data_IF_379945873294
#
_entry.id   IF_379945873294
#
_cell.length_a   1.000
_cell.length_b   1.000
_cell.length_c   1.000
_cell.angle_alpha   90.00
_cell.angle_beta   90.00
_cell.angle_gamma   90.00
#
_symmetry.space_group_name_H-M   'P 1'
#
loop_
_entity.id
_entity.type
_entity.pdbx_description
1 polymer ?
#
# COMPACT_ATOMS: atom_id res chain seq x y z
N UNK A 1 10.19 -65.42 5.25
CA UNK A 1 9.67 -66.11 6.40
C UNK A 1 8.05 -65.98 6.79
N UNK A 2 7.81 -66.72 6.93
CA UNK A 2 5.84 -66.40 7.72
C UNK A 2 5.87 -66.68 8.89
N UNK A 3 4.82 -65.69 9.50
CA UNK A 3 3.93 -65.92 10.76
C UNK A 3 3.20 -65.38 10.77
N UNK A 4 1.85 -65.31 10.53
CA UNK A 4 0.50 -65.56 10.99
C UNK A 4 0.30 -65.02 12.39
N UNK A 5 -0.98 -64.64 12.40
CA UNK A 5 -2.33 -64.80 13.21
C UNK A 5 -2.32 -64.89 14.39
N UNK A 6 -3.09 -64.16 15.50
CA UNK A 6 -4.16 -64.78 15.71
C UNK A 6 -5.18 -63.89 16.21
N UNK A 7 -6.39 -63.99 15.98
CA UNK A 7 -7.86 -63.48 16.60
C UNK A 7 -8.23 -63.61 17.85
N UNK A 8 -8.44 -62.52 19.05
CA UNK A 8 -9.40 -62.82 19.70
C UNK A 8 -10.75 -61.92 19.66
N UNK A 9 -11.57 -62.70 19.12
CA UNK A 9 -12.98 -62.18 19.99
C UNK A 9 -13.66 -62.21 21.22
N UNK A 10 -14.27 -61.31 21.26
CA UNK A 10 -14.83 -61.11 22.79
C UNK A 10 -16.38 -60.51 22.30
N UNK A 11 -17.21 -61.14 22.87
CA UNK A 11 -19.07 -60.54 22.65
C UNK A 11 -19.24 -60.31 24.02
N UNK A 12 -19.77 -59.38 24.64
CA UNK A 12 -20.99 -59.20 25.70
C UNK A 12 -21.53 -57.82 25.57
N UNK A 13 -22.67 -58.08 25.37
CA UNK A 13 -23.84 -57.85 26.06
C UNK A 13 -24.26 -56.60 26.68
N UNK A 14 -25.08 -55.57 25.85
CA UNK A 14 -26.50 -54.55 26.32
C UNK A 14 -26.26 -53.98 27.83
N UNK A 15 -26.81 -52.97 28.15
CA UNK A 15 -27.41 -52.51 29.26
C UNK A 15 -27.97 -50.60 28.22
N UNK A 16 -29.10 -50.74 28.20
CA UNK A 16 -29.59 -49.34 27.89
C UNK A 16 -29.73 -48.34 28.94
N UNK A 17 -29.29 -47.42 29.08
CA UNK A 17 -29.57 -45.92 29.61
C UNK A 17 -29.42 -45.01 29.09
N UNK A 18 -30.82 -44.19 28.82
CA UNK A 18 -31.19 -42.98 27.76
C UNK A 18 -30.74 -42.20 28.92
N UNK A 19 -29.56 -40.99 28.75
CA UNK A 19 -29.25 -40.03 29.58
C UNK A 19 -29.78 -39.03 28.14
N UNK A 20 -30.81 -38.20 28.91
CA UNK A 20 -31.11 -37.05 27.57
C UNK A 20 -30.03 -35.72 28.38
N UNK A 21 -29.33 -35.71 27.42
CA UNK A 21 -28.13 -34.75 27.21
C UNK A 21 -28.84 -33.61 26.25
N UNK A 22 -29.19 -32.56 26.96
CA UNK A 22 -29.14 -31.21 26.94
C UNK A 22 -28.09 -30.89 25.89
N UNK A 23 -28.36 -29.82 24.67
CA UNK A 23 -27.17 -29.05 24.76
C UNK A 23 -26.52 -28.19 24.57
N UNK A 24 -25.55 -27.87 26.27
CA UNK A 24 -25.05 -26.82 26.59
C UNK A 24 -24.86 -25.96 25.43
N UNK A 25 -25.42 -24.90 24.70
CA UNK A 25 -24.53 -24.33 24.24
C UNK A 25 -23.27 -23.39 24.29
N UNK A 26 -22.00 -23.97 24.09
CA UNK A 26 -21.36 -23.54 24.75
C UNK A 26 -21.00 -22.05 23.91
N UNK A 27 -20.88 -20.83 24.32
CA UNK A 27 -20.64 -19.69 23.78
C UNK A 27 -19.12 -19.73 23.36
N UNK A 28 -19.00 -19.72 22.29
CA UNK A 28 -17.39 -19.57 21.96
C UNK A 28 -17.13 -18.11 22.12
N UNK A 29 -16.16 -18.13 23.39
CA UNK A 29 -15.49 -16.68 23.56
C UNK A 29 -14.95 -16.07 22.47
N UNK A 30 -15.01 -14.74 21.81
CA UNK A 30 -14.03 -14.14 20.94
C UNK A 30 -12.31 -14.54 21.12
N UNK A 31 -12.01 -15.18 20.04
CA UNK A 31 -10.53 -15.50 20.16
C UNK A 31 -9.99 -14.18 19.98
N UNK A 32 -9.61 -14.10 20.89
CA UNK A 32 -8.36 -12.88 21.42
C UNK A 32 -7.30 -13.18 20.29
N UNK A 33 -7.34 -12.55 19.19
CA UNK A 33 -5.49 -12.70 18.27
C UNK A 33 -4.72 -12.53 19.10
N UNK A 34 -4.21 -13.23 19.95
CA UNK A 34 -2.76 -13.00 20.46
C UNK A 34 -1.33 -12.36 19.18
N UNK A 35 -1.52 -11.58 18.90
CA UNK A 35 -0.77 -10.56 18.28
C UNK A 35 0.81 -11.28 18.65
N UNK A 36 1.19 -12.39 18.80
CA UNK A 36 2.53 -13.00 18.84
C UNK A 36 3.63 -11.86 18.24
N UNK A 37 3.88 -10.46 18.74
CA UNK A 37 4.97 -9.25 18.80
C UNK A 37 6.51 -10.30 18.42
N UNK A 38 6.76 -10.45 17.10
CA UNK A 38 7.71 -11.14 16.67
C UNK A 38 8.79 -9.40 16.82
N UNK A 39 9.94 -9.73 17.74
CA UNK A 39 10.33 -8.42 17.96
C UNK A 39 11.86 -8.08 16.94
N UNK A 40 11.71 -9.52 15.85
CA UNK A 40 12.40 -9.27 14.74
C UNK A 40 11.78 -8.93 13.39
N UNK A 41 11.02 -8.00 13.63
CA UNK A 41 10.36 -7.75 12.26
C UNK A 41 11.41 -6.64 11.29
N UNK A 42 12.30 -8.25 10.74
CA UNK A 42 12.87 -7.70 9.64
C UNK A 42 11.80 -6.83 8.48
N UNK A 43 12.20 -5.97 7.78
CA UNK A 43 11.37 -5.28 6.68
C UNK A 43 11.33 -5.88 5.42
N UNK A 44 9.77 -7.05 5.11
CA UNK A 44 10.16 -7.81 4.17
C UNK A 44 10.54 -7.29 3.21
N UNK A 45 11.66 -8.48 2.60
CA UNK A 45 12.21 -7.81 0.83
C UNK A 45 11.28 -7.27 -0.20
N UNK A 46 10.15 -7.43 0.04
CA UNK A 46 8.68 -7.02 -0.68
C UNK A 46 8.68 -5.53 -0.50
N UNK A 47 9.30 -5.23 0.66
CA UNK A 47 8.95 -3.70 0.64
C UNK A 47 9.28 -3.03 -0.45
N UNK A 48 10.67 -3.21 -0.87
CA UNK A 48 11.67 -2.67 -1.95
C UNK A 48 11.06 -3.20 -3.34
N UNK A 49 9.68 -3.07 -3.36
CA UNK A 49 9.29 -3.17 -5.07
C UNK A 49 10.38 -1.73 -6.13
N UNK A 50 10.88 -1.83 -7.08
CA UNK A 50 11.97 -1.45 -7.63
C UNK A 50 11.56 0.24 -7.58
N UNK A 51 11.49 0.95 -6.78
CA UNK A 51 11.35 2.67 -6.55
C UNK A 51 12.25 3.24 -7.42
N UNK A 52 13.70 2.30 -7.41
CA UNK A 52 14.66 2.67 -8.60
C UNK A 52 14.74 1.83 -9.93
N UNK A 53 14.67 2.72 -10.64
CA UNK A 53 14.09 2.09 -12.61
C UNK A 53 15.50 1.91 -12.63
N UNK A 54 16.35 1.26 -12.19
CA UNK A 54 18.24 1.34 -12.55
C UNK A 54 18.17 0.18 -13.55
N UNK A 55 17.32 -0.65 -13.89
CA UNK A 55 17.15 -2.17 -14.54
C UNK A 55 16.54 -1.04 -15.73
N UNK A 56 15.88 -0.15 -16.07
CA UNK A 56 15.57 0.28 -17.26
C UNK A 56 16.55 0.88 -17.55
N UNK A 57 17.48 1.83 -17.08
CA UNK A 57 18.39 2.66 -17.50
C UNK A 57 19.48 1.37 -18.06
N UNK A 58 20.01 0.58 -17.23
CA UNK A 58 20.61 -0.89 -18.19
C UNK A 58 20.13 -1.43 -18.98
N UNK A 59 18.66 -1.29 -19.55
CA UNK A 59 17.91 -2.07 -20.50
C UNK A 59 18.58 -1.14 -21.87
N UNK A 60 18.46 0.00 -21.85
CA UNK A 60 18.72 1.68 -22.72
C UNK A 60 20.29 1.32 -23.02
N UNK A 61 21.28 1.22 -21.98
CA UNK A 61 22.65 0.77 -22.02
C UNK A 61 22.85 -0.24 -22.91
N UNK A 62 22.39 -0.97 -22.69
CA UNK A 62 22.81 -2.21 -23.35
C UNK A 62 21.74 -2.04 -24.64
N UNK A 63 21.01 -1.60 -25.07
CA UNK A 63 20.45 -1.73 -26.22
C UNK A 63 20.96 -0.69 -27.30
N UNK A 64 21.58 0.46 -26.55
CA UNK A 64 21.91 1.69 -27.51
C UNK A 64 23.78 0.68 -27.57
N UNK A 65 24.10 0.07 -27.31
CA UNK A 65 25.44 -0.68 -27.16
C UNK A 65 25.26 -1.32 -28.85
N UNK A 66 26.79 -1.81 -29.43
CA UNK A 66 26.97 -2.16 -29.87
C UNK A 66 27.30 -3.96 -29.88
N UNK A 67 26.70 -4.10 -29.21
CA UNK A 67 26.52 -5.76 -29.16
C UNK A 67 25.79 -6.42 -30.31
N UNK A 68 26.32 -7.50 -30.79
CA UNK A 68 26.09 -7.84 -31.90
C UNK A 68 25.09 -9.25 -31.82
N UNK A 69 24.00 -9.64 -31.46
CA UNK A 69 23.01 -10.10 -31.05
C UNK A 69 21.87 -9.21 -31.28
N UNK A 70 21.78 -8.20 -30.07
CA UNK A 70 21.25 -6.86 -30.27
C UNK A 70 20.58 -6.14 -31.12
N UNK A 71 22.11 -5.95 -31.92
CA UNK A 71 21.81 -4.96 -33.35
C UNK A 71 21.64 -5.92 -34.37
N UNK A 72 21.92 -7.32 -34.86
CA UNK A 72 21.36 -8.12 -35.77
C UNK A 72 20.08 -8.37 -35.69
N UNK A 73 19.22 -8.61 -34.32
CA UNK A 73 17.81 -8.73 -34.09
C UNK A 73 17.36 -7.68 -34.44
N UNK A 74 17.79 -6.16 -34.19
CA UNK A 74 17.05 -5.03 -34.09
C UNK A 74 16.35 -5.19 -32.81
N UNK A 75 16.81 -5.46 -31.62
CA UNK A 75 15.88 -5.28 -30.29
C UNK A 75 16.26 -3.87 -29.72
N UNK A 76 15.09 -2.84 -29.66
CA UNK A 76 15.10 -2.16 -29.23
C UNK A 76 14.41 -2.55 -27.66
N UNK A 77 14.93 -1.22 -26.89
CA UNK A 77 14.88 -0.92 -25.16
C UNK A 77 14.08 -1.82 -24.44
N UNK A 78 12.99 -1.30 -25.13
CA UNK A 78 10.74 -1.76 -24.95
C UNK A 78 11.27 -3.68 -25.10
N UNK A 79 11.90 -3.77 -26.20
CA UNK A 79 11.88 -5.41 -26.21
C UNK A 79 13.14 -6.47 -25.58
N UNK A 80 14.32 -5.23 -25.12
CA UNK A 80 15.31 -6.21 -24.48
C UNK A 80 14.65 -6.64 -23.19
N UNK A 81 14.59 -7.42 -22.36
CA UNK A 81 14.18 -8.72 -21.52
C UNK A 81 15.55 -8.97 -21.17
N UNK A 82 16.08 -8.16 -19.57
CA UNK A 82 17.17 -8.64 -18.97
C UNK A 82 16.89 -9.55 -17.60
N UNK A 83 17.64 -10.36 -17.27
CA UNK A 83 17.44 -11.15 -15.86
C UNK A 83 19.40 -11.30 -15.41
N UNK A 84 18.96 -10.48 -14.02
CA UNK A 84 20.16 -10.57 -13.57
C UNK A 84 20.35 -11.47 -12.64
N UNK A 85 21.43 -12.09 -13.04
CA UNK A 85 21.43 -13.58 -12.41
C UNK A 85 22.58 -13.26 -10.83
N UNK A 86 23.43 -12.19 -11.21
CA UNK A 86 24.11 -12.12 -9.88
C UNK A 86 24.27 -10.26 -10.14
N UNK A 87 24.05 -9.73 -8.77
CA UNK A 87 24.39 -8.34 -8.67
C UNK A 87 25.19 -8.05 -7.19
N UNK A 88 26.58 -7.97 -7.50
CA UNK A 88 27.41 -7.58 -6.82
C UNK A 88 27.45 -6.28 -6.74
N UNK A 89 28.74 -6.16 -5.60
CA UNK A 89 28.68 -4.73 -4.91
C UNK A 89 29.51 -3.57 -6.46
N UNK A 90 30.22 -4.26 -7.22
CA UNK A 90 30.99 -3.98 -7.97
C UNK A 90 30.69 -4.17 -10.01
N UNK A 91 29.95 -5.54 -9.85
CA UNK A 91 29.88 -6.20 -11.75
C UNK A 91 27.97 -6.72 -11.31
N UNK A 92 27.57 -6.87 -12.48
CA UNK A 92 26.47 -7.06 -12.46
C UNK A 92 26.45 -8.20 -13.59
N UNK A 93 26.22 -9.72 -13.41
CA UNK A 93 26.06 -10.52 -14.53
C UNK A 93 24.21 -10.68 -15.24
N UNK A 94 24.25 -10.65 -16.61
CA UNK A 94 23.00 -9.98 -16.97
C UNK A 94 22.52 -11.21 -18.54
N UNK A 95 21.75 -11.77 -18.42
CA UNK A 95 21.12 -12.57 -19.30
C UNK A 95 20.56 -11.73 -20.24
N UNK A 96 20.44 -11.84 -21.16
CA UNK A 96 19.44 -10.74 -22.63
C UNK A 96 18.59 -12.19 -23.02
N UNK A 97 17.02 -11.21 -23.31
CA UNK A 97 16.26 -11.91 -24.18
C UNK A 97 15.71 -11.07 -24.84
N UNK A 98 15.35 -11.58 -26.13
CA UNK A 98 14.34 -10.80 -27.31
C UNK A 98 12.75 -10.92 -26.68
N UNK A 99 11.90 -10.24 -25.83
CA UNK A 99 10.28 -10.74 -24.83
C UNK A 99 9.80 -11.00 -26.20
N UNK A 100 9.80 -11.22 -27.47
CA UNK A 100 8.84 -11.27 -28.39
C UNK A 100 8.69 -12.67 -28.56
N UNK A 101 9.88 -13.07 -28.48
CA UNK A 101 10.45 -14.87 -28.87
C UNK A 101 10.33 -15.42 -27.41
N UNK A 102 9.01 -16.22 -27.23
CA UNK A 102 9.12 -16.96 -25.91
C UNK A 102 9.99 -18.48 -26.00
N UNK A 103 10.48 -18.68 -25.10
CA UNK A 103 10.98 -20.09 -25.05
C UNK A 103 9.73 -21.22 -25.58
N UNK A 104 10.27 -22.40 -26.02
CA UNK A 104 9.12 -23.46 -26.12
C UNK A 104 9.66 -24.61 -25.89
N UNK A 105 9.11 -25.70 -25.55
CA UNK A 105 9.71 -27.03 -25.39
C UNK A 105 10.49 -27.46 -26.52
N UNK A 106 10.27 -26.89 -28.20
CA UNK A 106 11.21 -27.86 -29.37
C UNK A 106 11.60 -26.02 -29.84
N UNK A 107 11.88 -25.03 -28.95
CA UNK A 107 13.29 -24.11 -28.80
C UNK A 107 13.25 -23.52 -27.89
N UNK A 108 14.09 -24.23 -26.78
CA UNK A 108 14.18 -23.57 -25.57
C UNK A 108 15.31 -22.32 -25.22
N UNK A 109 15.88 -22.48 -26.27
CA UNK A 109 16.91 -20.97 -26.46
C UNK A 109 16.02 -19.67 -27.19
N UNK A 110 14.97 -20.21 -27.72
CA UNK A 110 14.46 -18.97 -28.08
C UNK A 110 13.90 -17.62 -27.93
N UNK A 111 14.49 -16.39 -28.28
CA UNK A 111 14.78 -15.21 -27.99
C UNK A 111 16.14 -15.08 -26.82
N UNK A 112 17.00 -15.77 -27.00
CA UNK A 112 17.88 -15.43 -26.02
C UNK A 112 18.75 -14.88 -26.77
N UNK A 113 19.31 -14.07 -26.62
CA UNK A 113 20.78 -13.37 -26.93
C UNK A 113 22.19 -12.78 -26.46
N UNK A 114 22.43 -14.16 -24.99
CA UNK A 114 23.39 -14.37 -24.99
C UNK A 114 23.50 -13.61 -23.61
N UNK A 115 24.67 -13.36 -22.69
CA UNK A 115 24.97 -12.38 -21.74
C UNK A 115 26.17 -11.53 -21.78
N UNK A 116 25.71 -10.72 -20.70
CA UNK A 116 26.76 -9.36 -20.90
C UNK A 116 27.36 -9.13 -19.40
N UNK A 117 28.59 -8.72 -19.05
CA UNK A 117 28.81 -8.15 -17.76
C UNK A 117 29.06 -6.59 -17.80
N UNK A 118 28.54 -6.03 -16.76
CA UNK A 118 28.86 -4.56 -16.34
C UNK A 118 29.32 -4.16 -15.38
N UNK A 119 30.50 -3.95 -15.12
CA UNK A 119 31.23 -3.45 -14.13
C UNK A 119 31.09 -2.08 -13.70
N UNK A 120 30.50 -1.98 -12.53
CA UNK A 120 30.08 -0.84 -11.98
C UNK A 120 30.89 0.49 -11.49
N UNK A 121 32.21 -0.13 -11.24
CA UNK A 121 33.30 1.00 -10.51
C UNK A 121 33.85 1.40 -12.06
N UNK A 122 33.90 0.43 -13.15
CA UNK A 122 35.05 0.44 -14.27
C UNK A 122 34.11 1.66 -15.36
N UNK A 123 32.83 1.52 -15.32
CA UNK A 123 32.00 1.55 -16.27
C UNK A 123 32.34 1.42 -17.16
N UNK A 124 32.45 -0.39 -17.29
CA UNK A 124 32.56 -1.12 -18.61
C UNK A 124 31.35 -1.99 -18.79
N UNK A 125 30.86 -2.36 -20.08
CA UNK A 125 30.07 -3.43 -20.51
C UNK A 125 30.91 -4.57 -21.31
N UNK A 126 30.75 -5.89 -21.22
CA UNK A 126 31.54 -6.93 -21.80
C UNK A 126 30.60 -7.85 -22.54
N UNK A 127 30.43 -8.68 -23.43
CA UNK A 127 29.28 -9.48 -23.91
C UNK A 127 30.32 -11.09 -23.78
N UNK A 128 30.08 -11.80 -23.00
CA UNK A 128 30.14 -13.50 -22.63
C UNK A 128 29.67 -13.92 -23.91
N UNK A 129 30.86 -13.92 -24.96
CA UNK A 129 30.79 -15.13 -26.46
C UNK A 129 30.81 -16.41 -25.92
N UNK A 130 30.89 -17.23 -27.03
CA UNK A 130 31.20 -18.94 -26.96
C UNK A 130 32.22 -19.02 -26.23
N UNK A 131 33.74 -18.17 -26.32
CA UNK A 131 34.45 -18.52 -25.07
C UNK A 131 34.22 -17.28 -24.34
N UNK A 132 34.19 -17.80 -23.05
CA UNK A 132 33.46 -17.33 -21.78
C UNK A 132 35.19 -16.65 -21.32
N UNK A 133 36.25 -17.52 -21.62
CA UNK A 133 37.39 -16.80 -21.15
C UNK A 133 37.77 -15.50 -21.38
N UNK A 134 37.26 -15.07 -22.98
CA UNK A 134 37.59 -13.86 -23.72
C UNK A 134 36.67 -13.30 -24.12
N UNK A 135 36.10 -12.60 -23.04
CA UNK A 135 34.97 -11.09 -23.10
C UNK A 135 35.08 -10.30 -24.17
N UNK A 136 34.28 -9.73 -24.78
CA UNK A 136 34.17 -8.98 -25.74
C UNK A 136 33.79 -7.72 -25.31
N UNK A 137 34.89 -6.62 -25.23
CA UNK A 137 34.50 -5.52 -24.89
C UNK A 137 33.08 -4.77 -25.56
N UNK A 138 32.25 -3.96 -24.93
CA UNK A 138 31.19 -3.28 -25.79
C UNK A 138 31.62 -2.26 -25.45
N UNK A 139 31.10 -1.38 -26.62
CA UNK A 139 30.68 0.12 -26.43
C UNK A 139 29.37 1.11 -26.45
N UNK A 140 29.08 1.64 -25.96
CA UNK A 140 27.85 2.48 -25.37
C UNK A 140 27.92 3.72 -25.35
N UNK A 141 26.92 4.44 -25.37
CA UNK A 141 27.06 5.82 -24.49
C UNK A 141 27.50 6.03 -23.59
N UNK A 142 28.56 7.17 -23.09
CA UNK A 142 29.16 7.78 -21.96
C UNK A 142 27.88 8.48 -20.92
N UNK A 143 26.96 8.70 -21.83
CA UNK A 143 26.07 9.69 -21.02
C UNK A 143 24.81 8.60 -20.58
N UNK A 144 25.04 7.42 -20.83
CA UNK A 144 24.24 6.18 -20.66
C UNK A 144 24.85 5.22 -19.24
N UNK A 145 26.34 5.45 -19.64
CA UNK A 145 26.44 5.41 -18.26
C UNK A 145 26.74 6.08 -16.87
N UNK A 146 27.27 7.21 -17.30
CA UNK A 146 26.55 7.96 -15.85
C UNK A 146 25.63 8.55 -15.59
N UNK A 147 24.10 8.11 -16.16
CA UNK A 147 22.72 7.53 -15.59
C UNK A 147 22.46 6.49 -15.19
N UNK A 148 23.36 5.26 -15.52
CA UNK A 148 22.96 4.19 -14.55
C UNK A 148 24.13 3.98 -13.14
N UNK A 149 25.51 4.80 -13.61
CA UNK A 149 26.05 4.80 -12.37
C UNK A 149 25.93 5.48 -11.28
N UNK A 150 24.81 6.67 -11.74
CA UNK A 150 24.11 7.64 -10.88
C UNK A 150 22.87 6.90 -10.31
N UNK A 151 22.40 6.24 -10.37
CA UNK A 151 21.37 5.48 -10.70
C UNK A 151 21.10 3.71 -9.49
N UNK A 152 22.16 3.37 -9.92
CA UNK A 152 23.25 2.19 -9.03
C UNK A 152 23.52 2.65 -7.25
N UNK A 153 24.18 3.93 -7.67
CA UNK A 153 25.20 5.20 -6.66
C UNK A 153 23.80 4.85 -5.60
N UNK A 154 22.94 5.56 -6.37
CA UNK A 154 21.24 6.29 -5.27
C UNK A 154 20.80 5.04 -4.57
N UNK A 155 20.44 3.97 -5.59
CA UNK A 155 19.89 2.63 -4.74
C UNK A 155 20.69 2.34 -3.81
N UNK A 156 21.94 1.96 -4.07
CA UNK A 156 23.30 1.72 -2.91
C UNK A 156 22.96 2.56 -1.57
N UNK A 157 22.95 3.73 -1.80
CA UNK A 157 23.21 4.82 -0.67
C UNK A 157 21.43 4.28 -0.28
N UNK A 158 20.81 4.10 -0.39
CA UNK A 158 19.23 4.17 0.28
C UNK A 158 18.88 2.55 0.62
N UNK A 159 19.77 1.64 0.31
CA UNK A 159 19.78 0.66 0.77
C UNK A 159 21.04 0.14 2.22
N UNK A 160 21.73 1.07 2.01
CA UNK A 160 22.37 1.23 3.59
C UNK A 160 21.57 2.04 4.09
N UNK A 161 20.86 3.10 3.99
CA UNK A 161 19.82 3.36 4.87
C UNK A 161 18.34 2.74 5.21
N UNK A 162 17.98 2.00 4.46
CA UNK A 162 17.01 0.85 5.17
C UNK A 162 17.92 0.12 5.90
N UNK A 163 19.00 -0.64 6.05
CA UNK A 163 19.55 -1.43 6.66
C UNK A 163 19.85 -0.95 7.77
N UNK A 164 20.38 0.09 8.00
CA UNK A 164 20.37 0.80 9.81
C UNK A 164 19.09 1.67 9.76
N UNK A 165 18.30 1.08 9.66
CA UNK A 165 16.56 2.11 10.05
C UNK A 165 16.49 1.69 10.98
N UNK A 166 16.14 2.49 12.19
CA UNK A 166 15.32 2.02 12.93
C UNK A 166 13.50 2.50 13.12
N UNK A 167 12.81 1.18 13.17
CA UNK A 167 11.53 1.56 12.99
C UNK A 167 10.90 0.78 13.98
N UNK A 168 9.55 1.26 13.90
CA UNK A 168 8.55 0.32 14.97
C UNK A 168 7.38 0.09 14.11
N UNK A 169 6.51 -0.99 14.35
CA UNK A 169 5.64 -1.45 13.87
C UNK A 169 4.32 -0.09 14.02
N UNK A 170 3.98 -0.13 12.87
CA UNK A 170 2.44 1.35 13.03
C UNK A 170 1.22 0.20 13.13
N UNK A 171 0.96 0.19 14.63
CA UNK A 171 -0.21 -0.10 14.58
C UNK A 171 -1.04 1.03 14.55
N UNK A 172 -2.11 0.91 13.11
CA UNK A 172 -3.20 1.75 12.89
C UNK A 172 -4.56 1.24 13.31
N UNK A 173 -5.18 1.78 13.86
CA UNK A 173 -6.55 1.50 13.77
C UNK A 173 -7.27 1.65 13.06
N UNK A 174 -6.91 2.37 12.01
CA UNK A 174 -7.21 2.63 10.18
C UNK A 174 -6.04 2.52 9.51
N UNK A 175 -6.16 1.40 8.65
CA UNK A 175 -4.88 1.08 7.71
C UNK A 175 -4.77 2.47 6.82
N UNK A 176 -6.33 3.11 6.21
CA UNK A 176 -6.00 4.20 5.56
C UNK A 176 -5.76 5.58 5.84
N UNK A 177 -4.74 6.33 5.03
CA UNK A 177 -4.12 6.89 4.96
C UNK A 177 -4.68 8.21 3.79
N UNK A 178 -4.44 9.66 3.96
CA UNK A 178 -5.07 10.25 3.03
C UNK A 178 -3.83 11.27 2.82
N UNK A 179 -3.81 11.74 1.43
CA UNK A 179 -2.61 12.58 1.01
C UNK A 179 -3.35 13.78 1.06
N UNK A 180 -2.01 15.05 2.17
CA UNK A 180 -2.58 15.73 2.34
C UNK A 180 -1.48 16.97 1.80
N UNK A 181 -1.74 18.50 1.93
CA UNK A 181 -1.26 19.54 1.28
C UNK A 181 -1.33 19.74 0.14
N UNK A 182 -0.16 20.37 -0.63
CA UNK A 182 -0.07 21.23 -2.37
C UNK A 182 0.10 20.19 -2.86
N UNK A 183 0.35 19.57 -4.08
CA UNK A 183 1.07 19.48 -5.26
C UNK A 183 1.49 17.83 -5.10
N UNK A 184 2.31 17.42 -5.55
CA UNK A 184 2.84 15.86 -5.80
C UNK A 184 3.66 15.66 -4.13
N UNK A 185 2.73 14.04 -4.12
CA UNK A 185 3.66 13.38 -2.88
C UNK A 185 4.36 12.55 -3.48
N UNK A 186 6.08 12.49 -3.47
CA UNK A 186 6.64 11.43 -4.14
C UNK A 186 7.01 9.93 -3.52
N UNK A 187 6.86 9.02 -3.88
CA UNK A 187 6.97 8.41 -3.10
C UNK A 187 8.42 7.79 -3.20
N UNK A 188 9.27 7.50 -2.15
CA UNK A 188 10.78 7.21 -1.71
C UNK A 188 10.93 5.78 -1.54
N UNK A 189 12.33 5.58 -2.29
CA UNK A 189 12.97 4.17 -1.76
C UNK A 189 13.41 3.59 -0.67
N UNK A 190 13.71 4.77 0.40
CA UNK A 190 13.56 4.79 1.58
C UNK A 190 13.72 6.24 2.22
N UNK A 191 13.14 6.62 3.25
CA UNK A 191 12.76 7.68 4.27
C UNK A 191 14.02 8.68 4.47
N UNK A 192 14.51 9.30 2.99
CA UNK A 192 15.81 9.99 2.77
C UNK A 192 14.85 11.11 1.76
N UNK A 193 15.48 11.80 1.82
CA UNK A 193 15.40 12.89 0.90
C UNK A 193 15.80 12.24 -0.89
N UNK A 194 17.20 12.05 -0.49
CA UNK A 194 18.01 11.42 -1.69
C UNK A 194 17.26 10.39 -2.43
N UNK A 195 16.60 9.74 -1.73
CA UNK A 195 16.06 8.40 -1.91
C UNK A 195 14.53 8.57 -3.10
N UNK A 196 14.04 9.85 -3.09
CA UNK A 196 12.90 10.36 -3.64
C UNK A 196 13.10 9.27 -5.47
N UNK A 197 11.52 9.16 -5.91
CA UNK A 197 11.50 8.35 -6.90
C UNK A 197 10.70 9.95 -7.79
N UNK A 198 11.36 10.48 -8.51
CA UNK A 198 10.73 11.77 -9.40
C UNK A 198 9.72 11.30 -9.98
N UNK A 199 9.53 10.05 -10.76
CA UNK A 199 8.67 9.62 -11.43
C UNK A 199 6.94 8.59 -10.94
N UNK A 200 6.92 8.86 -9.54
CA UNK A 200 5.96 8.22 -8.90
C UNK A 200 5.54 9.14 -7.94
N UNK A 201 4.41 9.01 -8.01
CA UNK A 201 3.74 10.27 -7.02
C UNK A 201 1.92 9.87 -6.89
N UNK A 202 1.90 10.43 -5.88
CA UNK A 202 0.16 10.33 -5.36
C UNK A 202 -0.14 11.87 -5.29
N UNK A 203 -1.29 12.58 -5.51
CA UNK A 203 -1.85 13.48 -5.56
C UNK A 203 -2.85 14.09 -3.99
N UNK A 204 -2.87 15.12 -3.36
CA UNK A 204 -4.23 15.43 -2.27
C UNK A 204 -5.68 15.01 -2.79
N UNK A 205 -5.63 13.68 -1.70
CA UNK A 205 -7.09 13.23 -1.92
C UNK A 205 -6.41 11.59 -2.27
N UNK A 206 -5.52 11.53 -2.27
CA UNK A 206 -5.65 9.62 -2.89
C UNK A 206 -5.36 9.21 -1.58
N UNK A 207 -5.85 7.97 -1.60
CA UNK A 207 -5.93 6.80 -0.09
C UNK A 207 -5.08 5.88 -0.17
N UNK A 208 -4.25 6.02 0.38
CA UNK A 208 -2.87 4.87 0.58
C UNK A 208 -3.43 3.81 1.87
N UNK A 209 -2.76 2.80 1.61
CA UNK A 209 -2.65 1.75 2.60
C UNK A 209 -1.11 1.73 3.64
N UNK A 210 -1.52 1.87 4.63
CA UNK A 210 -0.15 1.83 5.77
C UNK A 210 0.47 0.16 5.72
N UNK A 211 1.40 0.37 5.41
CA UNK A 211 1.97 -1.72 5.17
C UNK A 211 3.03 -1.84 6.77
N UNK A 212 2.55 -0.78 7.81
CA UNK A 212 2.39 -0.91 9.67
C UNK A 212 3.71 -0.50 9.69
N UNK A 213 5.07 0.11 8.85
CA UNK A 213 5.88 0.28 9.49
C UNK A 213 5.70 2.00 10.07
N UNK A 214 6.69 2.60 10.39
CA UNK A 214 6.73 4.06 10.61
C UNK A 214 8.48 4.09 11.24
N UNK A 215 9.26 5.08 11.17
CA UNK A 215 10.55 5.81 11.31
C UNK A 215 9.70 6.26 12.88
N UNK A 216 11.04 6.31 14.09
CA UNK A 216 10.63 6.92 15.09
C UNK A 216 11.44 7.81 15.02
N UNK A 217 12.50 8.45 14.06
CA UNK A 217 12.99 9.50 14.49
C UNK A 217 13.12 10.17 13.11
N UNK A 218 12.90 11.28 13.30
CA UNK A 218 12.48 12.38 11.90
C UNK A 218 14.47 11.98 11.12
N UNK A 219 14.58 11.78 9.99
CA UNK A 219 15.73 11.99 9.32
C UNK A 219 15.50 13.42 9.01
N UNK A 220 17.61 13.93 9.20
CA UNK A 220 17.65 14.61 9.47
C UNK A 220 17.09 15.74 8.42
N UNK A 221 16.57 17.23 9.25
CA UNK A 221 15.62 18.23 8.52
C UNK A 221 14.10 17.79 8.42
N UNK A 222 13.75 16.80 9.15
CA UNK A 222 12.51 16.73 9.09
C UNK A 222 11.85 16.53 10.17
N UNK A 223 10.63 17.37 10.56
CA UNK A 223 10.18 17.66 11.75
C UNK A 223 9.14 16.47 11.94
N UNK A 224 8.82 15.05 11.56
CA UNK A 224 8.15 13.90 11.39
C UNK A 224 8.77 13.18 10.40
N UNK A 225 8.77 11.65 11.00
CA UNK A 225 8.71 10.79 10.39
C UNK A 225 8.62 10.03 9.18
N UNK A 226 8.21 9.23 8.56
CA UNK A 226 7.97 8.35 7.09
C UNK A 226 7.43 6.88 7.73
N UNK A 227 6.09 6.76 6.80
CA UNK A 227 5.68 6.04 6.65
C UNK A 227 5.57 5.24 5.72
N UNK A 228 5.60 3.99 5.65
CA UNK A 228 5.24 2.49 4.25
C UNK A 228 3.95 2.55 4.34
N UNK A 229 3.78 2.95 2.74
CA UNK A 229 2.60 2.89 2.57
C UNK A 229 2.78 2.16 1.00
N UNK A 230 1.29 1.76 0.49
CA UNK A 230 0.93 0.80 -0.83
C UNK A 230 -0.24 2.01 -1.43
N UNK A 231 0.10 1.92 -2.96
CA UNK A 231 -1.04 2.65 -3.82
C UNK A 231 -1.04 1.60 -5.02
N UNK A 232 -2.21 1.19 -5.11
CA UNK A 232 -2.11 0.29 -6.36
C UNK A 232 -0.85 -0.87 -5.92
N UNK A 233 -0.07 -1.05 -7.01
CA UNK A 233 1.00 -1.97 -7.47
C UNK A 233 2.21 -1.17 -6.80
N UNK A 234 2.33 0.08 -6.21
CA UNK A 234 3.43 0.45 -6.04
C UNK A 234 3.91 0.71 -4.34
N UNK A 235 5.07 0.34 -3.97
CA UNK A 235 5.03 0.08 -2.45
C UNK A 235 6.30 1.40 -2.13
N UNK A 236 6.08 1.79 -1.08
CA UNK A 236 7.38 2.98 -0.67
C UNK A 236 6.95 3.74 0.39
N UNK A 237 7.89 4.65 0.57
CA UNK A 237 7.96 5.73 2.19
C UNK A 237 7.20 6.73 1.39
N UNK A 238 6.57 7.43 2.62
CA UNK A 238 5.79 8.96 2.48
C UNK A 238 6.39 9.60 3.42
N UNK A 239 6.71 10.74 3.62
CA UNK A 239 6.86 11.83 4.54
C UNK A 239 5.55 11.81 5.51
N UNK A 240 5.46 11.62 6.64
CA UNK A 240 4.08 11.85 7.44
C UNK A 240 3.55 13.14 7.44
N UNK A 241 4.30 14.19 7.02
CA UNK A 241 3.63 15.80 6.79
C UNK A 241 2.69 15.81 5.59
N UNK A 242 2.73 14.93 4.95
CA UNK A 242 1.77 14.40 3.43
C UNK A 242 0.67 13.96 3.63
N UNK A 243 0.44 13.48 4.72
CA UNK A 243 -0.22 12.54 5.11
C UNK A 243 -1.60 12.72 6.20
N UNK A 244 -2.27 12.44 6.66
CA UNK A 244 -3.62 12.03 7.39
C UNK A 244 -4.42 11.09 7.45
N UNK A 245 -4.27 10.85 8.89
CA UNK A 245 -5.32 9.49 8.73
C UNK A 245 -6.54 9.43 8.91
N UNK A 246 -7.35 8.99 8.61
CA UNK A 246 -9.00 8.97 8.34
C UNK A 246 -9.70 9.90 9.28
N UNK A 247 -9.57 9.24 10.51
CA UNK A 247 -9.91 10.06 11.99
C UNK A 247 -9.21 11.43 12.23
N UNK A 248 -8.31 11.65 12.06
CA UNK A 248 -7.25 12.81 12.39
C UNK A 248 -8.50 13.89 11.32
N UNK A 249 -8.35 13.23 9.85
CA UNK A 249 -9.44 14.17 9.17
C UNK A 249 -10.65 14.60 9.16
N UNK A 250 -11.33 13.86 9.91
CA UNK A 250 -12.96 14.17 10.56
C UNK A 250 -12.82 14.32 11.32
N UNK A 251 -12.01 14.20 12.46
CA UNK A 251 -11.69 15.38 13.54
C UNK A 251 -11.30 16.80 13.17
N UNK A 252 -10.25 17.23 12.25
CA UNK A 252 -10.12 18.29 11.94
C UNK A 252 -11.80 19.09 11.23
N UNK A 253 -12.28 18.12 10.52
CA UNK A 253 -13.99 18.76 9.34
C UNK A 253 -14.30 19.06 10.76
N UNK A 254 -14.99 18.05 11.36
CA UNK A 254 -15.51 18.57 12.57
C UNK A 254 -15.35 19.78 13.53
N UNK A 255 -14.23 20.03 13.87
CA UNK A 255 -13.40 21.07 14.74
C UNK A 255 -13.65 22.31 13.84
N UNK A 256 -13.54 22.18 12.09
CA UNK A 256 -13.69 23.76 11.83
C UNK A 256 -15.07 23.83 11.25
N UNK A 257 -15.67 22.67 11.32
CA UNK A 257 -17.47 23.19 11.28
C UNK A 257 -18.04 23.60 12.84
N UNK A 258 -17.30 23.64 13.70
CA UNK A 258 -17.87 23.75 15.35
C UNK A 258 -17.22 25.06 15.25
N UNK A 259 -16.00 25.61 14.65
CA UNK A 259 -15.57 27.08 14.61
C UNK A 259 -16.64 28.13 13.92
N UNK A 260 -17.17 27.44 12.38
CA UNK A 260 -18.07 27.92 11.84
C UNK A 260 -19.43 28.34 12.39
N UNK A 261 -19.86 27.67 13.01
CA UNK A 261 -20.96 27.03 13.98
C UNK A 261 -20.75 28.12 14.86
N UNK A 262 -19.96 28.32 15.62
CA UNK A 262 -19.91 29.16 16.90
C UNK A 262 -19.70 30.69 16.84
N UNK A 263 -19.09 31.01 15.33
CA UNK A 263 -18.87 32.46 14.85
C UNK A 263 -20.23 32.68 14.36
N UNK A 264 -21.10 31.39 13.70
CA UNK A 264 -22.31 32.09 13.59
C UNK A 264 -23.55 32.03 14.89
N UNK A 265 -22.93 32.05 15.69
CA UNK A 265 -24.14 31.71 16.99
C UNK A 265 -23.94 33.28 17.52
N UNK A 266 -22.63 33.80 17.18
CA UNK A 266 -22.51 35.11 17.72
C UNK A 266 -23.67 36.05 18.38
N UNK A 267 -24.78 36.01 17.53
CA UNK A 267 -26.26 36.36 17.77
C UNK A 267 -27.29 36.03 17.71
N UNK A 268 -27.41 34.79 17.41
CA UNK A 268 -28.63 33.72 17.92
C UNK A 268 -28.85 32.76 18.68
N UNK A 269 -29.65 32.43 19.27
CA UNK A 269 -30.17 31.65 20.39
C UNK A 269 -29.94 30.11 19.32
N UNK A 270 -29.33 29.09 19.71
CA UNK A 270 -29.38 27.65 19.33
C UNK A 270 -30.79 27.30 19.50
N UNK A 271 -31.47 26.95 18.07
CA UNK A 271 -32.54 26.09 17.73
C UNK A 271 -32.20 25.14 16.80
N UNK A 272 -33.06 24.34 16.96
CA UNK A 272 -33.30 22.71 16.24
C UNK A 272 -34.52 23.51 15.37
N UNK A 273 -34.54 22.58 14.08
CA UNK A 273 -35.51 22.22 12.89
C UNK A 273 -35.64 20.79 12.56
N UNK A 274 -37.18 20.89 12.61
CA UNK A 274 -37.36 19.41 12.39
C UNK A 274 -37.25 19.31 10.73
N UNK A 275 -36.54 18.38 10.16
CA UNK A 275 -36.49 18.20 8.62
C UNK A 275 -37.24 17.14 8.34
N UNK A 276 -37.52 16.09 6.82
CA UNK A 276 -38.23 15.45 6.96
C UNK A 276 -36.95 14.98 6.13
N UNK A 277 -36.54 14.02 5.47
CA UNK A 277 -35.35 13.01 4.84
C UNK A 277 -36.12 12.56 3.39
N UNK A 278 -35.61 12.77 1.94
CA UNK A 278 -36.17 13.02 0.72
C UNK A 278 -36.01 11.79 -0.37
N UNK A 279 -34.71 11.00 0.31
CA UNK A 279 -34.21 9.91 -0.31
C UNK A 279 -34.41 8.36 0.28
N UNK A 280 -34.53 7.58 -0.44
CA UNK A 280 -34.82 6.14 0.38
C UNK A 280 -33.69 6.05 1.48
N UNK A 281 -32.16 6.14 1.31
CA UNK A 281 -31.69 5.84 2.15
C UNK A 281 -30.36 7.22 2.38
N UNK A 282 -30.28 7.87 3.64
CA UNK A 282 -29.34 8.55 3.84
C UNK A 282 -28.62 8.44 4.79
N UNK A 283 -27.20 8.66 4.87
CA UNK A 283 -26.01 8.00 5.53
C UNK A 283 -25.79 9.16 6.67
N UNK A 284 -25.41 8.62 7.63
CA UNK A 284 -24.70 9.29 9.30
C UNK A 284 -23.75 9.18 8.95
N UNK A 285 -22.92 10.09 8.78
CA UNK A 285 -21.42 10.78 8.93
C UNK A 285 -20.91 11.43 10.15
N UNK A 286 -19.36 10.64 10.93
CA UNK A 286 -19.17 11.48 12.08
C UNK A 286 -18.73 12.80 11.56
N UNK A 287 -18.43 13.16 10.72
CA UNK A 287 -17.89 14.53 10.59
C UNK A 287 -18.51 14.83 8.93
N UNK A 288 -18.34 16.44 8.70
CA UNK A 288 -19.10 16.95 7.34
C UNK A 288 -17.37 16.79 7.03
N UNK A 289 -17.85 15.37 6.12
CA UNK A 289 -17.12 14.61 4.86
C UNK A 289 -17.79 13.22 4.77
N UNK A 290 -17.36 12.85 3.17
CA UNK A 290 -18.01 11.83 3.21
C UNK A 290 -17.22 10.68 3.10
N UNK A 291 -15.69 10.51 3.45
CA UNK A 291 -14.96 10.05 4.16
C UNK A 291 -15.14 9.34 5.39
N UNK A 292 -16.19 9.87 6.17
CA UNK A 292 -16.05 10.06 7.31
C UNK A 292 -17.66 9.24 7.59
N UNK A 293 -17.65 8.21 7.25
CA UNK A 293 -18.95 7.52 7.19
C UNK A 293 -18.96 6.76 8.58
N UNK A 294 -19.87 7.01 9.56
CA UNK A 294 -19.92 6.08 10.68
C UNK A 294 -20.35 4.73 10.09
N UNK A 295 -20.63 3.64 11.61
CA UNK A 295 -20.96 2.28 10.89
C UNK A 295 -21.56 2.12 9.78
N UNK A 296 -21.97 1.30 8.86
CA UNK A 296 -22.61 1.18 8.06
C UNK A 296 -24.32 0.83 7.93
N UNK A 297 -24.43 0.33 9.15
CA UNK A 297 -25.81 0.49 9.90
C UNK A 297 -26.58 1.78 10.26
N UNK A 298 -25.48 2.90 10.70
CA UNK A 298 -26.58 4.27 10.90
C UNK A 298 -27.12 4.58 9.40
N UNK A 299 -28.39 4.68 9.53
CA UNK A 299 -29.00 5.21 8.23
C UNK A 299 -30.21 5.83 8.58
N UNK A 300 -30.72 6.99 8.24
CA UNK A 300 -32.45 7.62 7.72
C UNK A 300 -32.90 6.95 6.83
N UNK A 301 -34.25 7.18 6.66
CA UNK A 301 -35.06 6.40 5.01
C UNK A 301 -35.72 7.39 5.10
N UNK A 302 -36.38 7.96 4.12
CA UNK A 302 -37.32 8.65 2.94
C UNK A 302 -38.87 8.76 4.32
N UNK A 303 -39.27 9.83 4.91
CA UNK A 303 -40.35 10.48 5.38
C UNK A 303 -39.51 10.42 7.18
N UNK A 304 -38.41 9.92 7.37
CA UNK A 304 -37.88 9.86 8.68
C UNK A 304 -37.73 11.57 9.16
N UNK A 305 -37.97 11.88 10.24
CA UNK A 305 -37.74 13.39 11.11
C UNK A 305 -36.19 13.31 11.81
N UNK A 306 -35.61 14.21 10.78
CA UNK A 306 -34.46 14.70 11.68
C UNK A 306 -34.37 16.04 12.32
N UNK A 307 -33.71 15.85 13.45
CA UNK A 307 -33.83 17.07 14.15
C UNK A 307 -31.98 17.95 14.20
N UNK A 308 -32.81 18.94 13.06
CA UNK A 308 -30.76 19.37 13.38
C UNK A 308 -30.82 20.49 13.78
N UNK A 309 -29.40 20.76 14.64
CA UNK A 309 -29.57 21.56 15.54
C UNK A 309 -28.30 22.39 14.87
N UNK A 310 -27.75 22.51 13.83
CA UNK A 310 -26.76 23.15 13.12
C UNK A 310 -27.62 23.34 11.51
N UNK A 311 -28.72 24.49 11.27
CA UNK A 311 -29.21 24.92 10.01
C UNK A 311 -27.94 25.37 9.21
N UNK A 312 -27.25 25.90 8.84
CA UNK A 312 -26.02 26.23 8.48
C UNK A 312 -25.34 25.44 8.08
N UNK A 313 -25.55 24.84 6.30
CA UNK A 313 -24.26 23.45 5.89
C UNK A 313 -23.20 23.91 5.91
N UNK A 314 -22.49 23.00 6.78
CA UNK A 314 -20.96 23.08 6.10
C UNK A 314 -20.39 22.27 5.09
N UNK A 315 -20.02 22.50 4.07
CA UNK A 315 -19.74 21.56 3.03
C UNK A 315 -20.54 20.87 2.44
N UNK A 316 -21.77 20.83 2.50
CA UNK A 316 -22.85 20.29 2.45
C UNK A 316 -23.70 19.62 3.03
N UNK A 317 -23.47 19.58 4.29
CA UNK A 317 -23.89 18.71 5.43
C UNK A 317 -24.69 19.72 6.80
N UNK A 318 -25.20 19.07 7.24
CA UNK A 318 -26.04 19.44 8.49
C UNK A 318 -26.08 18.91 9.71
N UNK A 319 -25.67 19.03 11.34
CA UNK A 319 -25.53 18.44 11.73
C UNK A 319 -27.06 18.41 12.77
N UNK A 320 -27.34 16.63 13.70
CA UNK A 320 -28.77 16.89 14.45
C UNK A 320 -28.41 15.50 14.52
N UNK A 321 -30.17 15.44 14.65
CA UNK A 321 -30.22 13.86 15.53
C UNK A 321 -31.53 13.34 14.80
N UNK A 322 -31.50 11.94 14.93
CA UNK A 322 -32.67 11.00 14.80
C UNK A 322 -33.06 10.44 15.97
N UNK A 323 -34.88 10.43 15.79
CA UNK A 323 -35.06 9.65 17.28
C UNK A 323 -35.81 8.55 16.55
N UNK A 324 -35.24 7.05 16.77
CA UNK A 324 -36.30 5.88 16.11
C UNK A 324 -37.64 6.21 16.84
N UNK A 325 -38.49 6.27 16.23
CA UNK A 325 -39.86 6.25 16.67
C UNK A 325 -40.40 4.96 17.34
N UNK A 326 -39.97 3.84 17.72
CA UNK A 326 -40.93 2.50 18.11
C UNK A 326 -39.88 1.93 19.03
N UNK A 327 -38.57 2.55 19.38
CA UNK A 327 -36.89 2.01 20.23
C UNK A 327 -37.29 3.42 20.75
N UNK A 328 -37.25 4.57 20.89
CA UNK A 328 -36.78 5.86 21.34
C UNK A 328 -35.04 6.12 20.96
N UNK A 329 -34.50 5.34 20.28
CA UNK A 329 -32.91 5.02 20.56
C UNK A 329 -32.67 6.83 19.30
N UNK A 330 -31.66 7.19 19.97
CA UNK A 330 -31.13 8.38 19.50
C UNK A 330 -29.44 8.25 18.69
N UNK A 331 -29.86 8.48 17.50
CA UNK A 331 -28.40 8.56 16.59
C UNK A 331 -28.21 9.91 15.90
N UNK A 332 -27.22 10.20 16.67
CA UNK A 332 -26.25 11.97 16.13
C UNK A 332 -25.51 11.71 15.16
N UNK A 333 -25.40 12.85 14.12
CA UNK A 333 -24.13 12.72 13.82
C UNK A 333 -24.69 13.43 12.66
N UNK A 334 -24.06 14.00 10.99
CA UNK A 334 -23.97 14.71 9.71
C UNK A 334 -25.00 13.96 8.96
N UNK A 335 -25.47 14.29 8.37
CA UNK A 335 -26.08 13.93 6.96
C UNK A 335 -26.13 15.24 6.25
N UNK A 336 -25.87 14.72 4.51
CA UNK A 336 -25.93 15.53 3.17
C UNK A 336 -27.44 16.16 3.19
N UNK A 337 -27.14 17.90 2.99
CA UNK A 337 -28.08 18.82 3.02
C UNK A 337 -29.02 18.48 2.44
N UNK A 338 -28.59 18.09 1.08
CA UNK A 338 -29.79 18.02 0.00
C UNK A 338 -30.04 16.66 -0.23
N UNK A 339 -30.03 14.97 1.01
CA UNK A 339 -31.38 14.77 1.14
C UNK A 339 -32.50 14.93 2.38
N UNK A 340 -32.37 16.43 2.82
CA UNK A 340 -33.44 17.09 3.63
C UNK A 340 -33.80 17.97 3.22
N UNK A 341 -35.39 17.82 3.59
CA UNK A 341 -36.36 19.16 3.59
C UNK A 341 -36.52 19.62 4.48
N UNK A 342 -36.92 20.82 4.72
CA UNK A 342 -37.70 21.61 5.89
C UNK A 342 -39.13 22.02 5.52
#
# INVERSE_FOLDING_TARGET
MRFRTDVFRTTMLLSSLFFAVLPVMAAAAPATAEVIMDNDATIPATATGPLFDCDSELIKLIAGSNHGLVRAEKVTADRLGIYIENRDINELAIQLSDTRQKPSPESPGAGQLGWVTYNIKENTLTATGADAEHPVPLTFSAAQGERLQSCLKKEKTCQQILSTLRYEPFIAMSPEWRVTGKGRAYFYAAPAEQCRNDNVFVVPGDVLQVVGLRTTEPVKGEKEGWLLVAYGNVQGWINVNRLASQDALCDAATGNADKQYQAGLKNSKPSSYKYSVTQNRLRFYDAPDKGCITDAADFVVKDDAFWVDRPQPYQGFVHGRYIHPATGKVTEGWLEADGLKK
#
